data_IF_798323637540
#
_entry.id   IF_798323637540
#
_cell.length_a   1.000
_cell.length_b   1.000
_cell.length_c   1.000
_cell.angle_alpha   90.00
_cell.angle_beta   90.00
_cell.angle_gamma   90.00
#
_symmetry.space_group_name_H-M   'P 1'
#
loop_
_entity.id
_entity.type
_entity.pdbx_description
1 polymer ?
#
# COMPACT_ATOMS: atom_id res chain seq x y z
N UNK A 1 34.83 -18.46 30.23
CA UNK A 1 32.90 -17.96 30.13
C UNK A 1 32.96 -17.32 29.37
N UNK A 2 32.90 -17.32 27.92
CA UNK A 2 32.21 -15.99 27.10
C UNK A 2 30.71 -16.59 27.23
N UNK A 3 29.78 -15.12 27.74
CA UNK A 3 28.60 -14.56 27.59
C UNK A 3 28.17 -14.92 26.59
N UNK A 4 27.53 -16.22 26.08
CA UNK A 4 26.37 -16.36 25.12
C UNK A 4 25.72 -14.83 25.02
N UNK A 5 26.15 -14.48 23.76
CA UNK A 5 25.59 -12.75 22.88
C UNK A 5 24.14 -13.21 22.88
N UNK A 6 22.90 -13.03 23.39
CA UNK A 6 21.63 -13.00 22.81
C UNK A 6 21.68 -12.24 21.52
N UNK A 7 21.48 -13.29 20.69
CA UNK A 7 20.95 -13.01 18.98
C UNK A 7 19.33 -13.15 19.51
N UNK A 8 18.86 -11.84 20.02
CA UNK A 8 17.48 -11.28 19.57
C UNK A 8 17.24 -11.40 18.15
N UNK A 9 16.98 -12.14 17.66
CA UNK A 9 16.14 -12.32 16.13
C UNK A 9 15.97 -10.99 15.59
N UNK A 10 16.73 -10.75 14.45
CA UNK A 10 16.62 -9.84 13.25
C UNK A 10 14.59 -10.32 12.95
N UNK A 11 13.80 -9.18 13.85
CA UNK A 11 12.35 -9.08 13.50
C UNK A 11 12.19 -9.36 12.18
N UNK A 12 11.56 -10.03 11.35
CA UNK A 12 10.67 -9.99 10.18
C UNK A 12 9.59 -8.43 9.62
N UNK A 13 10.63 -7.38 10.32
CA UNK A 13 9.34 -6.31 10.09
C UNK A 13 9.94 -5.87 8.86
N UNK A 14 10.80 -6.38 7.32
CA UNK A 14 11.50 -5.78 6.19
C UNK A 14 10.47 -6.05 5.32
N UNK A 15 9.71 -6.78 5.18
CA UNK A 15 9.08 -6.81 3.88
C UNK A 15 7.31 -6.42 4.22
N UNK A 16 7.23 -5.27 2.96
CA UNK A 16 6.11 -4.70 2.48
C UNK A 16 5.11 -5.41 1.12
N UNK A 17 4.08 -5.92 1.34
CA UNK A 17 3.46 -5.85 0.76
C UNK A 17 3.03 -4.42 -0.37
N UNK A 18 3.61 -4.32 -1.63
CA UNK A 18 3.00 -2.45 -2.18
C UNK A 18 1.79 -3.25 -3.39
N UNK A 19 0.67 -2.66 -3.62
CA UNK A 19 -0.20 -2.30 -3.92
C UNK A 19 -0.42 -1.29 -4.96
N UNK A 20 -0.24 -1.23 -6.00
CA UNK A 20 -1.14 0.60 -6.84
C UNK A 20 -2.38 -0.36 -7.28
N UNK A 21 -3.22 1.10 -6.79
CA UNK A 21 -4.90 0.45 -7.18
C UNK A 21 -5.56 1.70 -7.81
N UNK A 22 -6.78 2.16 -8.90
CA UNK A 22 -7.14 2.81 -9.32
C UNK A 22 -8.11 3.47 -9.01
N UNK A 23 -8.94 3.95 -8.78
CA UNK A 23 -10.44 4.45 -8.20
C UNK A 23 -10.65 5.61 -8.74
N UNK A 24 -12.19 5.71 -9.15
CA UNK A 24 -12.79 7.22 -9.46
C UNK A 24 -12.42 8.26 -8.83
N UNK A 25 -12.35 9.32 -9.74
CA UNK A 25 -12.01 10.67 -8.79
C UNK A 25 -13.00 11.17 -7.54
N UNK A 26 -14.58 10.48 -8.00
CA UNK A 26 -16.08 10.36 -7.46
C UNK A 26 -15.86 9.66 -5.98
N UNK A 27 -15.04 8.44 -6.01
CA UNK A 27 -15.07 7.52 -5.12
C UNK A 27 -13.57 7.39 -4.32
N UNK A 28 -12.64 8.43 -4.60
CA UNK A 28 -11.56 8.41 -3.81
C UNK A 28 -11.51 8.86 -2.86
N UNK A 29 -12.21 9.56 -2.35
CA UNK A 29 -13.05 10.12 -0.86
C UNK A 29 -13.04 9.39 0.01
N UNK A 30 -13.80 8.40 -0.33
CA UNK A 30 -14.49 7.10 -0.08
C UNK A 30 -13.03 6.04 0.53
N UNK A 31 -12.70 5.71 -0.83
CA UNK A 31 -11.51 4.89 -0.31
C UNK A 31 -10.03 5.72 0.42
N UNK A 32 -9.87 7.00 0.61
CA UNK A 32 -9.20 7.63 1.51
C UNK A 32 -9.73 7.35 2.99
N UNK A 33 -10.84 7.77 3.16
CA UNK A 33 -11.97 7.43 4.04
C UNK A 33 -11.72 6.13 4.99
N UNK A 34 -11.65 5.37 4.21
CA UNK A 34 -11.54 3.87 4.81
C UNK A 34 -10.17 3.72 5.09
N UNK A 35 -9.26 3.88 4.14
CA UNK A 35 -7.99 3.69 4.72
C UNK A 35 -7.63 4.39 6.02
N UNK A 36 -8.07 5.58 6.15
CA UNK A 36 -8.09 6.37 7.10
C UNK A 36 -8.62 6.18 8.50
N UNK A 37 -9.66 5.45 8.48
CA UNK A 37 -10.38 4.86 9.56
C UNK A 37 -9.71 3.24 9.98
N UNK A 38 -8.72 2.98 9.21
CA UNK A 38 -8.33 1.51 9.71
C UNK A 38 -6.79 2.04 10.15
N UNK A 39 -6.52 2.48 10.72
CA UNK A 39 -5.36 3.29 11.23
C UNK A 39 -4.40 2.11 11.29
N UNK A 40 -3.15 2.39 10.70
CA UNK A 40 -1.76 1.57 11.00
C UNK A 40 -2.24 -0.19 10.70
N UNK A 41 -3.09 0.03 9.33
CA UNK A 41 -3.29 -0.89 8.60
C UNK A 41 -2.14 -1.16 7.17
N UNK A 42 -2.19 -0.04 6.86
CA UNK A 42 -1.25 0.28 6.16
C UNK A 42 -0.78 1.68 5.89
N UNK A 43 0.32 2.43 5.04
CA UNK A 43 0.09 3.10 4.45
C UNK A 43 0.03 3.41 2.58
N UNK A 44 -0.43 4.77 2.79
CA UNK A 44 -0.55 4.90 1.22
C UNK A 44 -0.16 6.29 0.81
N UNK A 45 0.15 6.75 -0.82
CA UNK A 45 0.33 7.64 -1.40
C UNK A 45 -0.66 7.55 -2.55
N UNK A 46 -0.53 8.92 -3.11
CA UNK A 46 -1.83 8.74 -3.85
C UNK A 46 -0.39 9.80 -5.21
N UNK A 47 -0.44 8.66 -6.65
CA UNK A 47 0.35 8.84 -7.18
C UNK A 47 0.28 10.14 -7.97
N UNK A 48 1.29 11.09 -8.74
CA UNK A 48 0.89 12.32 -9.25
C UNK A 48 0.10 12.01 -10.21
N UNK A 49 -1.17 12.60 -10.18
CA UNK A 49 -2.34 12.89 -10.53
C UNK A 49 -1.99 14.40 -11.93
N UNK A 50 -1.98 13.71 -13.14
CA UNK A 50 -2.25 14.85 -13.62
C UNK A 50 -3.26 15.53 -14.10
N UNK A 51 -3.39 17.03 -13.68
CA UNK A 51 -4.85 17.89 -13.94
C UNK A 51 -5.83 17.26 -14.54
N UNK A 52 -7.12 16.98 -14.32
CA UNK A 52 -8.29 16.81 -15.10
C UNK A 52 -8.09 15.00 -15.45
N UNK A 53 -6.98 14.23 -14.54
CA UNK A 53 -7.69 13.13 -14.59
C UNK A 53 -8.79 12.62 -13.95
N UNK A 54 -10.02 11.71 -14.51
CA UNK A 54 -10.97 11.44 -14.15
C UNK A 54 -11.03 10.19 -12.88
N UNK A 55 -9.53 9.82 -12.55
CA UNK A 55 -9.36 8.47 -11.47
C UNK A 55 -8.39 9.83 -10.86
N UNK A 56 -8.00 8.46 -9.70
CA UNK A 56 -6.97 8.40 -8.71
C UNK A 56 -5.47 6.92 -8.62
N UNK A 57 -4.62 7.21 -8.82
CA UNK A 57 -3.77 5.79 -8.77
C UNK A 57 -3.43 6.25 -7.14
N UNK A 58 -3.62 4.95 -6.49
CA UNK A 58 -2.63 4.77 -5.22
C UNK A 58 -2.01 3.93 -4.70
N UNK A 59 -0.27 4.37 -4.52
CA UNK A 59 -0.20 3.49 -3.93
C UNK A 59 -0.05 2.74 -2.96
N UNK A 60 -0.29 1.24 -2.21
CA UNK A 60 -0.31 1.20 -0.95
C UNK A 60 0.11 0.41 -0.34
N UNK A 61 1.20 0.64 0.91
CA UNK A 61 1.89 -0.22 1.75
C UNK A 61 1.53 -1.01 2.68
N UNK A 62 1.48 -2.34 3.28
CA UNK A 62 1.45 -3.22 3.53
C UNK A 62 2.14 -3.79 4.76
N UNK A 63 2.17 -3.88 5.82
CA UNK A 63 3.38 -4.51 6.69
C UNK A 63 3.13 -6.03 6.35
N UNK A 64 3.76 -7.49 6.24
CA UNK A 64 3.37 -8.56 5.66
C UNK A 64 2.79 -9.49 7.19
N UNK A 65 2.56 -9.23 8.03
CA UNK A 65 1.93 -9.34 9.47
C UNK A 65 0.64 -8.91 9.30
N UNK A 66 0.08 -7.77 8.70
CA UNK A 66 -1.05 -7.20 8.45
C UNK A 66 -2.02 -7.30 7.55
N UNK A 67 -1.18 -8.22 6.46
CA UNK A 67 -1.80 -8.53 5.11
C UNK A 67 -3.22 -9.32 5.34
N UNK A 68 -3.57 -10.09 6.47
CA UNK A 68 -4.64 -10.72 6.20
C UNK A 68 -6.04 -9.58 6.98
N UNK A 69 -5.55 -8.51 8.12
CA UNK A 69 -6.55 -7.59 8.40
C UNK A 69 -6.89 -6.79 7.13
N UNK A 70 -5.61 -6.18 6.18
CA UNK A 70 -5.40 -5.73 5.29
C UNK A 70 -6.88 -6.55 4.33
N UNK A 71 -6.58 -7.29 3.75
CA UNK A 71 -7.32 -8.14 3.00
C UNK A 71 -8.56 -8.31 3.08
N UNK A 72 -9.21 -8.14 4.59
CA UNK A 72 -10.33 -8.30 4.75
C UNK A 72 -10.96 -7.06 4.48
N UNK A 73 -10.73 -5.70 4.68
CA UNK A 73 -10.92 -4.57 4.67
C UNK A 73 -10.94 -3.89 3.80
N UNK A 74 -10.28 -4.48 2.40
CA UNK A 74 -10.13 -4.12 1.26
C UNK A 74 -11.06 -5.23 0.30
N UNK A 75 -11.14 -6.26 0.66
CA UNK A 75 -12.50 -7.18 -0.15
C UNK A 75 -13.85 -6.10 0.40
N UNK A 76 -14.01 -5.63 1.56
CA UNK A 76 -15.20 -4.96 1.77
C UNK A 76 -15.42 -3.70 1.02
N UNK A 77 -14.07 -2.95 1.24
CA UNK A 77 -13.85 -1.98 0.27
C UNK A 77 -14.23 -2.25 -1.32
N UNK A 78 -13.71 -3.11 -1.86
CA UNK A 78 -14.17 -3.30 -3.49
C UNK A 78 -15.39 -4.02 -3.79
N UNK A 79 -16.32 -4.56 -2.78
CA UNK A 79 -17.75 -4.86 -2.75
C UNK A 79 -18.80 -3.37 -2.60
N UNK A 80 -17.83 -2.56 -2.11
CA UNK A 80 -18.72 -0.84 -1.95
C UNK A 80 -18.47 0.21 -3.08
N UNK A 81 -17.47 -0.30 -3.91
CA UNK A 81 -16.96 0.71 -4.58
C UNK A 81 -16.02 -0.01 -5.85
N UNK A 82 -15.75 0.66 -6.91
CA UNK A 82 -14.90 -0.04 -8.17
C UNK A 82 -13.59 0.38 -7.87
N UNK A 83 -12.47 -0.54 -7.39
CA UNK A 83 -11.28 -0.38 -6.92
C UNK A 83 -10.68 -1.05 -8.93
N UNK A 84 -9.78 -0.52 -9.25
CA UNK A 84 -9.02 -1.76 -10.16
C UNK A 84 -7.21 -1.81 -9.68
N UNK A 85 -6.79 -3.47 -9.65
CA UNK A 85 -5.82 -3.30 -8.97
C UNK A 85 -4.84 -2.67 -10.13
N UNK A 86 -3.88 -2.37 -10.01
CA UNK A 86 -2.99 -2.06 -11.57
C UNK A 86 -1.48 -3.20 -11.27
N UNK A 87 -0.92 -3.23 -9.81
CA UNK A 87 0.08 -3.92 -9.78
C UNK A 87 0.26 -4.19 -8.50
N UNK A 88 0.46 -5.25 -7.97
CA UNK A 88 0.98 -6.17 -6.44
C UNK A 88 2.69 -6.63 -6.85
N UNK A 89 3.22 -6.03 -5.59
CA UNK A 89 4.63 -7.13 -5.66
C UNK A 89 5.10 -6.84 -3.95
N UNK A 90 5.78 -7.72 -3.36
CA UNK A 90 6.43 -7.73 -2.39
C UNK A 90 7.80 -7.47 -2.39
N UNK A 91 8.09 -6.17 -1.98
CA UNK A 91 9.63 -6.01 -1.71
C UNK A 91 9.85 -5.82 -0.10
N UNK A 92 11.22 -6.66 -0.27
CA UNK A 92 12.07 -6.62 1.01
C UNK A 92 12.97 -5.60 1.10
N UNK A 93 12.93 -4.76 2.62
CA UNK A 93 14.08 -3.61 2.82
C UNK A 93 13.76 -2.92 2.30
N UNK A 94 12.72 -2.01 1.92
CA UNK A 94 12.39 -0.52 1.79
C UNK A 94 12.82 0.67 3.19
N UNK A 95 13.86 1.52 3.03
CA UNK A 95 14.04 2.58 3.08
C UNK A 95 13.12 3.08 2.55
N UNK A 96 12.00 3.81 3.74
CA UNK A 96 11.03 4.65 2.93
C UNK A 96 10.53 5.83 1.96
N UNK A 97 11.99 6.06 1.34
CA UNK A 97 11.73 6.74 0.22
C UNK A 97 10.78 6.07 -0.73
N UNK A 98 9.40 6.57 -0.69
CA UNK A 98 8.47 6.33 -1.84
C UNK A 98 9.21 7.30 -3.30
N UNK A 99 10.24 6.38 -3.65
CA UNK A 99 10.47 6.87 -5.12
C UNK A 99 9.24 6.26 -5.96
N UNK A 100 8.36 7.35 -6.02
CA UNK A 100 7.00 7.20 -7.20
C UNK A 100 7.44 6.58 -8.43
N UNK A 101 7.40 5.42 -8.21
CA UNK A 101 7.02 4.69 -9.99
C UNK A 101 7.21 6.02 -10.96
N UNK A 102 8.03 6.23 -11.42
CA UNK A 102 7.89 6.59 -12.90
C UNK A 102 8.14 5.99 -13.74
N UNK A 103 6.87 4.81 -14.41
CA UNK A 103 6.65 4.20 -15.50
C UNK A 103 6.35 5.26 -16.22
N UNK A 104 6.97 6.05 -16.68
CA UNK A 104 6.76 6.37 -18.02
C UNK A 104 6.10 5.79 -18.73
N UNK A 105 4.93 5.66 -19.54
CA UNK A 105 4.65 4.85 -20.80
C UNK A 105 4.54 6.11 -21.55
N UNK A 106 5.36 5.65 -22.42
CA UNK A 106 5.82 6.61 -23.44
C UNK A 106 4.71 6.16 -24.82
N UNK A 107 4.38 6.86 -25.72
CA UNK A 107 3.10 7.15 -26.77
C UNK A 107 2.34 5.62 -27.29
#
# INVERSE_FOLDING_TARGET
MPGQTDQLSQSNIHQIWKIVVRTSKEDSAFFYFTLEANENICFYSTLDATLGQPHRDIAIGIPRSLRPEFDLMFTALCESMKVQILSEELSENVPWTIEVCKRSVAP
#
